data_IF_027960629631
#
_entry.id   IF_027960629631
#
_cell.length_a   1.000
_cell.length_b   1.000
_cell.length_c   1.000
_cell.angle_alpha   90.00
_cell.angle_beta   90.00
_cell.angle_gamma   90.00
#
_symmetry.space_group_name_H-M   'P 1'
#
loop_
_entity.id
_entity.type
_entity.pdbx_description
1 polymer ?
#
# COMPACT_ATOMS: atom_id res chain seq x y z
N UNK A 1 2.80 -12.48 9.44
CA UNK A 1 3.49 -14.16 9.52
C UNK A 1 4.65 -14.03 10.89
N UNK A 2 4.61 -12.83 11.28
CA UNK A 2 5.43 -12.31 12.00
C UNK A 2 4.54 -12.42 13.62
N UNK A 3 3.44 -12.36 13.62
CA UNK A 3 2.71 -12.24 15.00
C UNK A 3 2.24 -14.16 15.99
N UNK A 4 2.41 -14.63 14.16
CA UNK A 4 2.51 -16.04 15.89
C UNK A 4 4.66 -16.86 15.38
N UNK A 5 5.60 -16.05 15.33
CA UNK A 5 6.40 -15.60 15.47
C UNK A 5 7.16 -15.30 16.85
N UNK A 6 6.04 -13.84 17.57
CA UNK A 6 6.00 -13.57 18.89
C UNK A 6 5.26 -14.27 19.51
N UNK A 7 4.12 -15.03 18.95
CA UNK A 7 3.04 -15.29 20.40
C UNK A 7 4.20 -17.25 20.63
N UNK A 8 4.73 -17.34 19.80
CA UNK A 8 5.96 -18.61 19.92
C UNK A 8 7.03 -18.43 20.95
N UNK A 9 7.69 -16.87 20.90
CA UNK A 9 8.59 -16.89 21.77
C UNK A 9 8.45 -15.84 23.50
N UNK A 10 7.04 -15.37 23.47
CA UNK A 10 5.99 -15.26 24.26
C UNK A 10 6.07 -16.52 25.25
N UNK A 11 5.22 -17.46 25.13
CA UNK A 11 4.82 -18.60 25.56
C UNK A 11 6.15 -19.22 26.10
N UNK A 12 7.33 -19.23 25.12
CA UNK A 12 8.64 -19.69 25.91
C UNK A 12 9.29 -18.93 27.19
N UNK A 13 9.28 -17.74 27.10
CA UNK A 13 9.68 -16.55 27.96
C UNK A 13 8.64 -16.71 29.30
N UNK A 14 7.32 -16.87 29.17
CA UNK A 14 6.20 -17.48 30.26
C UNK A 14 6.86 -18.63 30.82
N UNK A 15 7.21 -20.38 29.87
CA UNK A 15 7.39 -20.96 30.61
C UNK A 15 8.78 -20.89 31.57
N UNK A 16 9.95 -19.93 30.74
CA UNK A 16 10.79 -19.97 31.22
C UNK A 16 11.04 -19.02 32.86
N UNK A 17 10.11 -18.79 33.40
CA UNK A 17 9.77 -18.24 34.31
C UNK A 17 10.40 -16.68 34.95
N UNK A 18 10.45 -16.01 33.74
CA UNK A 18 11.92 -14.59 33.78
C UNK A 18 11.11 -13.42 33.98
N UNK A 19 9.70 -13.15 33.00
CA UNK A 19 8.95 -12.03 33.33
C UNK A 19 7.36 -12.17 33.04
N UNK A 20 6.66 -11.74 34.30
CA UNK A 20 5.56 -11.80 34.52
C UNK A 20 4.70 -10.21 33.95
N UNK A 21 4.87 -10.38 32.55
CA UNK A 21 4.05 -9.55 31.93
C UNK A 21 2.99 -9.74 32.23
N UNK A 22 1.60 -8.94 32.97
CA UNK A 22 0.12 -9.03 33.22
C UNK A 22 -0.58 -9.37 31.90
N UNK A 23 -0.77 -10.08 31.47
CA UNK A 23 -1.56 -11.19 30.53
C UNK A 23 -2.68 -9.90 29.87
N UNK A 24 -2.99 -9.10 30.03
CA UNK A 24 -3.91 -7.82 30.35
C UNK A 24 -2.79 -6.65 29.00
N UNK A 25 -1.62 -6.35 29.80
CA UNK A 25 -0.74 -5.57 28.97
C UNK A 25 -0.24 -6.16 27.98
N UNK A 26 -0.37 -7.41 27.57
CA UNK A 26 0.07 -8.55 26.85
C UNK A 26 -0.94 -8.37 25.46
N UNK A 27 -2.04 -8.41 25.54
CA UNK A 27 -3.25 -8.20 24.62
C UNK A 27 -3.42 -6.83 24.12
N UNK A 28 -3.24 -6.04 24.82
CA UNK A 28 -2.55 -4.12 24.49
C UNK A 28 -1.60 -4.51 23.15
N UNK A 29 -0.30 -5.17 23.83
CA UNK A 29 0.61 -4.92 23.07
C UNK A 29 0.66 -5.67 21.71
N UNK A 30 -0.13 -6.93 21.67
CA UNK A 30 -0.42 -7.62 20.41
C UNK A 30 -1.07 -6.66 19.41
N UNK A 31 -2.13 -6.37 20.22
CA UNK A 31 -3.57 -5.62 18.79
C UNK A 31 -2.55 -4.72 18.26
N UNK A 32 -1.78 -3.57 19.46
CA UNK A 32 -0.94 -2.89 19.01
C UNK A 32 -0.07 -3.10 17.56
N UNK A 33 0.59 -4.03 17.46
CA UNK A 33 1.17 -4.56 16.68
C UNK A 33 0.82 -4.57 15.55
N UNK A 34 -0.01 -5.61 15.64
CA UNK A 34 -1.32 -5.83 14.23
C UNK A 34 -1.85 -4.97 13.39
N UNK A 35 -2.06 -3.54 14.24
CA UNK A 35 -2.32 -2.30 13.48
C UNK A 35 -1.15 -1.94 12.69
N UNK A 36 0.29 -1.90 13.54
CA UNK A 36 1.06 -1.11 13.32
C UNK A 36 1.53 -2.20 11.45
N UNK A 37 1.63 -3.23 11.57
CA UNK A 37 1.44 -4.31 10.85
C UNK A 37 1.02 -3.80 9.34
N UNK A 38 -0.46 -3.64 9.36
CA UNK A 38 -1.13 -3.35 8.71
C UNK A 38 -0.61 -1.62 7.83
N UNK A 39 -1.08 -0.91 8.92
CA UNK A 39 -0.17 0.41 8.72
C UNK A 39 0.95 0.57 7.52
N UNK A 40 2.30 -0.50 7.95
CA UNK A 40 3.07 -0.42 7.16
C UNK A 40 2.86 -1.10 5.77
N UNK A 41 1.99 -2.16 5.67
CA UNK A 41 2.03 -2.89 4.18
C UNK A 41 1.15 -1.29 3.71
N UNK A 42 0.05 -0.81 4.24
CA UNK A 42 -0.80 0.25 3.34
C UNK A 42 0.50 1.63 3.09
N UNK A 43 1.34 1.75 3.87
CA UNK A 43 2.61 2.64 3.36
C UNK A 43 3.36 1.95 2.06
N UNK A 44 3.50 0.95 2.42
CA UNK A 44 4.57 0.42 1.51
C UNK A 44 3.72 0.35 0.46
N UNK A 45 2.60 -0.32 0.29
CA UNK A 45 1.95 -0.16 -0.88
C UNK A 45 1.74 1.30 -1.33
N UNK A 46 1.25 2.54 -0.47
CA UNK A 46 1.15 3.84 -0.70
C UNK A 46 2.59 4.93 -1.47
N UNK A 47 3.87 4.06 -1.91
CA UNK A 47 5.02 4.33 -1.80
C UNK A 47 4.96 3.78 -3.29
N UNK A 48 4.41 2.87 -3.60
CA UNK A 48 4.79 2.14 -4.70
C UNK A 48 3.87 2.31 -5.81
N UNK A 49 2.85 2.54 -5.24
CA UNK A 49 1.38 2.60 -6.26
C UNK A 49 0.67 4.03 -5.82
N UNK A 50 0.47 4.53 -7.11
CA UNK A 50 -0.60 5.68 -6.44
C UNK A 50 -2.23 5.25 -7.73
N UNK A 51 -3.35 5.90 -7.03
CA UNK A 51 -4.64 5.79 -7.59
C UNK A 51 -4.92 6.19 -8.67
N UNK A 52 -5.74 6.53 -9.70
CA UNK A 52 -6.78 7.45 -10.71
C UNK A 52 -6.64 8.76 -10.55
N UNK A 53 -7.02 9.11 -9.34
CA UNK A 53 -7.41 10.31 -9.21
C UNK A 53 -5.63 11.09 -8.47
N UNK A 54 -4.86 10.53 -8.10
CA UNK A 54 -3.74 10.81 -7.39
C UNK A 54 -2.83 11.28 -8.87
N UNK A 55 -2.82 10.33 -9.20
CA UNK A 55 -2.10 10.49 -10.90
C UNK A 55 -2.75 11.76 -11.92
N UNK A 56 -4.25 11.70 -11.95
CA UNK A 56 -4.99 12.72 -12.51
C UNK A 56 -4.49 14.31 -12.20
N UNK A 57 -4.52 14.44 -10.61
CA UNK A 57 -3.36 15.34 -10.23
C UNK A 57 -2.32 15.69 -10.57
N UNK A 58 -1.24 14.62 -10.60
CA UNK A 58 0.09 15.17 -10.57
C UNK A 58 -0.10 15.51 -11.85
N UNK A 59 -0.47 14.79 -13.32
CA UNK A 59 -0.46 14.75 -14.12
C UNK A 59 -1.48 16.21 -14.94
N UNK A 60 -2.10 16.82 -14.13
CA UNK A 60 -2.89 17.94 -14.31
C UNK A 60 -4.31 17.22 -15.23
N UNK A 61 -4.92 16.22 -15.55
CA UNK A 61 -5.91 15.79 -16.64
C UNK A 61 -7.18 15.14 -15.53
N UNK A 62 -7.86 15.23 -16.22
CA UNK A 62 -9.29 14.39 -15.70
C UNK A 62 -8.98 12.87 -15.12
N UNK A 63 -9.93 12.62 -14.47
CA UNK A 63 -10.06 10.85 -13.92
C UNK A 63 -10.48 10.18 -15.22
N UNK A 64 -11.25 10.76 -15.82
CA UNK A 64 -11.47 10.17 -17.46
C UNK A 64 -10.63 9.80 -18.04
N UNK A 65 -9.89 11.04 -18.46
CA UNK A 65 -8.54 10.77 -19.21
C UNK A 65 -7.36 9.92 -19.08
N UNK A 66 -7.32 9.36 -17.68
CA UNK A 66 -6.47 8.67 -16.98
C UNK A 66 -7.11 7.45 -17.11
N UNK A 67 -8.05 7.11 -16.96
CA UNK A 67 -8.79 5.84 -17.34
C UNK A 67 -8.60 5.55 -18.29
N UNK A 68 -9.10 6.28 -19.25
CA UNK A 68 -8.89 6.13 -20.98
C UNK A 68 -7.29 5.82 -21.36
N UNK A 69 -6.22 6.42 -20.73
CA UNK A 69 -5.11 6.45 -21.47
C UNK A 69 -4.25 5.03 -20.96
N UNK A 70 -5.22 4.23 -19.54
CA UNK A 70 -4.71 2.99 -19.03
C UNK A 70 -5.36 2.21 -19.91
N UNK A 71 -6.64 2.17 -20.16
CA UNK A 71 -7.22 1.41 -21.48
C UNK A 71 -6.89 1.47 -22.88
N UNK A 72 -5.81 2.28 -23.26
CA UNK A 72 -4.75 2.95 -24.70
C UNK A 72 -3.86 1.96 -24.44
N UNK A 73 -3.08 1.67 -22.86
CA UNK A 73 -2.25 0.72 -22.79
C UNK A 73 -0.98 2.39 -22.69
N UNK A 74 -1.55 3.35 -22.78
CA UNK A 74 -0.67 4.39 -22.41
C UNK A 74 0.13 4.58 -21.20
N UNK A 75 -0.95 4.13 -20.37
CA UNK A 75 -0.33 4.43 -18.87
C UNK A 75 -0.35 2.90 -18.24
N UNK A 76 0.80 2.30 -17.61
CA UNK A 76 0.75 1.25 -16.72
C UNK A 76 -0.69 1.26 -15.51
N UNK A 77 -1.26 0.23 -15.68
CA UNK A 77 -2.44 0.25 -14.51
C UNK A 77 -2.71 -0.81 -14.47
N UNK A 78 -2.81 -1.24 -13.19
CA UNK A 78 -3.51 -2.90 -12.64
C UNK A 78 -4.83 -2.72 -12.20
N UNK A 79 -5.92 -3.26 -12.76
CA UNK A 79 -7.46 -3.33 -12.62
C UNK A 79 -6.87 -4.41 -11.27
N UNK A 80 -7.67 -3.32 -10.01
CA UNK A 80 -8.03 -4.03 -8.95
C UNK A 80 -9.52 -4.23 -8.80
N UNK A 81 -10.17 -5.43 -8.40
CA UNK A 81 -11.41 -5.75 -8.60
C UNK A 81 -12.12 -5.89 -9.88
N UNK A 82 -13.44 -6.83 -9.78
CA UNK A 82 -14.18 -7.14 -10.60
C UNK A 82 -15.50 -6.85 -10.58
N UNK A 83 -15.69 -5.67 -11.56
CA UNK A 83 -16.95 -5.26 -10.82
C UNK A 83 -17.15 -3.85 -12.41
N UNK A 84 -18.40 -3.90 -12.88
CA UNK A 84 -18.49 -2.52 -14.14
C UNK A 84 -19.73 -1.90 -13.16
N UNK A 85 -18.48 -0.13 -13.28
CA UNK A 85 -18.71 1.07 -13.34
C UNK A 85 -17.40 1.79 -12.43
N UNK A 86 -16.88 1.63 -11.81
CA UNK A 86 -15.65 2.03 -11.51
C UNK A 86 -14.55 1.50 -11.03
N UNK A 87 -13.95 0.10 -11.66
CA UNK A 87 -12.98 -0.41 -10.98
C UNK A 87 -11.58 0.46 -10.75
N UNK A 88 -11.35 0.01 -9.68
CA UNK A 88 -10.34 1.22 -9.12
C UNK A 88 -8.64 0.54 -10.33
N UNK A 89 -8.18 1.10 -10.36
CA UNK A 89 -6.59 1.28 -10.61
C UNK A 89 -5.47 1.64 -9.71
N UNK A 90 -4.71 0.69 -9.88
CA UNK A 90 -3.10 1.12 -9.79
C UNK A 90 -1.86 1.28 -10.79
N UNK A 91 -1.44 2.23 -10.23
CA UNK A 91 -0.26 2.92 -11.19
C UNK A 91 0.56 3.22 -10.64
N UNK A 92 2.08 2.29 -11.22
CA UNK A 92 3.26 2.48 -10.49
C UNK A 92 3.44 3.68 -10.41
N UNK A 93 4.19 3.89 -9.34
CA UNK A 93 4.63 5.83 -9.00
C UNK A 93 5.90 5.87 -9.91
N UNK A 94 6.67 4.61 -10.05
CA UNK A 94 8.03 4.69 -11.46
C UNK A 94 7.77 5.20 -12.47
N UNK A 95 6.79 4.48 -13.16
CA UNK A 95 5.99 4.76 -14.10
C UNK A 95 6.02 6.39 -14.64
N UNK A 96 4.87 7.10 -13.53
CA UNK A 96 4.65 7.88 -13.71
C UNK A 96 5.86 9.01 -13.19
N UNK A 97 6.63 8.83 -12.24
CA UNK A 97 8.12 9.45 -12.53
C UNK A 97 8.62 9.67 -13.40
N UNK A 98 8.90 8.62 -14.55
CA UNK A 98 9.51 8.14 -15.28
C UNK A 98 8.97 9.46 -16.60
N UNK A 99 7.34 9.34 -16.27
CA UNK A 99 7.13 9.98 -17.27
C UNK A 99 7.02 11.81 -17.11
N UNK A 100 6.70 11.79 -15.93
CA UNK A 100 7.03 13.18 -15.83
C UNK A 100 8.75 13.47 -15.82
N UNK A 101 9.35 12.86 -15.65
CA UNK A 101 11.22 13.10 -16.00
C UNK A 101 11.33 12.83 -17.69
N UNK A 102 10.83 12.24 -18.53
CA UNK A 102 10.86 12.14 -19.83
C UNK A 102 10.10 13.49 -20.37
N UNK A 103 8.52 13.84 -19.89
CA UNK A 103 7.72 14.75 -20.56
C UNK A 103 8.38 16.34 -19.92
N UNK A 104 9.55 16.20 -19.68
CA UNK A 104 10.37 17.42 -19.31
C UNK A 104 10.90 17.51 -20.70
N UNK A 105 10.56 16.98 -21.82
CA UNK A 105 11.10 16.84 -23.27
C UNK A 105 9.92 16.85 -24.14
N UNK A 106 8.53 16.93 -23.63
CA UNK A 106 7.37 17.12 -24.69
C UNK A 106 6.39 17.97 -24.12
N UNK A 107 7.46 19.33 -23.44
CA UNK A 107 6.60 20.61 -24.24
C UNK A 107 7.48 21.50 -24.54
N UNK A 108 7.29 21.30 -25.74
CA UNK A 108 7.59 22.70 -26.62
C UNK A 108 6.12 22.41 -27.89
#
# INVERSE_FOLDING_TARGET
MFVYQYQSLLNKMYEQGGYRLDKDILEVILDKVENIESLLKQKEYNDRFMDVRSVARVLKRSEGTIRRLIQEGKIEGFKIGSGNKQSRYLIPKTFIDNLINQGKGFIE
#
